data_IF_510779085363
#
_entry.id   IF_510779085363
#
_cell.length_a   1.000
_cell.length_b   1.000
_cell.length_c   1.000
_cell.angle_alpha   90.00
_cell.angle_beta   90.00
_cell.angle_gamma   90.00
#
_symmetry.space_group_name_H-M   'P 1'
#
loop_
_entity.id
_entity.type
_entity.pdbx_description
1 polymer ?
#
# COMPACT_ATOMS: atom_id res chain seq x y z
N UNK A 1 -15.02 -20.76 -3.46
CA UNK A 1 -14.37 -18.78 -2.32
C UNK A 1 -15.58 -17.93 -2.13
N UNK A 2 -16.19 -18.20 -0.91
CA UNK A 2 -17.56 -17.13 -1.08
C UNK A 2 -17.22 -15.64 -0.77
N UNK A 3 -16.27 -15.62 0.03
CA UNK A 3 -16.51 -14.28 1.26
C UNK A 3 -15.97 -12.79 0.39
N UNK A 4 -15.80 -12.40 -1.28
CA UNK A 4 -15.90 -11.18 -1.56
C UNK A 4 -17.65 -11.19 -2.30
N UNK A 5 -18.27 -11.69 -2.35
CA UNK A 5 -19.22 -11.73 -2.68
C UNK A 5 -20.73 -11.58 -1.95
N UNK A 6 -20.12 -12.04 -0.84
CA UNK A 6 -21.44 -11.79 0.58
C UNK A 6 -21.12 -10.02 1.09
N UNK A 7 -19.63 -9.41 0.79
CA UNK A 7 -19.72 -7.98 0.91
C UNK A 7 -20.02 -7.15 -0.16
N UNK A 8 -19.45 -7.79 -1.20
CA UNK A 8 -19.67 -6.93 -2.12
C UNK A 8 -20.94 -7.38 -3.20
N UNK A 9 -21.88 -6.59 -3.78
CA UNK A 9 -22.75 -6.88 -4.50
C UNK A 9 -22.52 -7.52 -6.21
N UNK A 10 -21.15 -6.58 -6.59
CA UNK A 10 -20.45 -6.69 -7.73
C UNK A 10 -21.39 -6.50 -8.76
N UNK A 11 -22.39 -5.25 -8.08
CA UNK A 11 -23.28 -4.49 -9.00
C UNK A 11 -22.22 -3.73 -10.30
N UNK A 12 -22.69 -3.51 -11.70
CA UNK A 12 -21.94 -2.65 -11.99
C UNK A 12 -21.51 -0.96 -11.76
N UNK A 13 -22.62 -0.42 -10.69
CA UNK A 13 -22.65 0.73 -10.42
C UNK A 13 -21.92 0.84 -9.51
N UNK A 14 -21.82 -0.12 -8.47
CA UNK A 14 -20.84 -0.12 -7.22
C UNK A 14 -18.87 0.42 -7.35
N UNK A 15 -18.71 1.68 -7.69
CA UNK A 15 -17.59 1.93 -7.99
C UNK A 15 -17.65 3.22 -7.20
N UNK A 16 -16.33 3.43 -6.56
CA UNK A 16 -15.57 4.41 -5.71
C UNK A 16 -14.94 5.42 -6.35
N UNK A 17 -15.24 6.72 -6.52
CA UNK A 17 -14.55 7.94 -6.81
C UNK A 17 -12.98 7.45 -6.28
N UNK A 18 -12.06 7.99 -7.26
CA UNK A 18 -10.83 7.58 -6.76
C UNK A 18 -9.81 8.93 -7.74
N UNK A 19 -9.16 9.71 -6.51
CA UNK A 19 -8.29 10.40 -7.44
C UNK A 19 -6.60 10.02 -7.73
N UNK A 20 -6.53 9.92 -8.90
CA UNK A 20 -5.11 9.05 -9.91
C UNK A 20 -4.73 9.86 -10.49
N UNK A 21 -3.63 9.67 -10.47
CA UNK A 21 -2.02 10.84 -10.65
C UNK A 21 -2.06 10.21 -12.39
N UNK A 22 -1.86 10.43 -13.25
CA UNK A 22 -1.26 10.39 -14.55
C UNK A 22 0.59 10.00 -14.70
N UNK A 23 0.15 8.77 -15.16
CA UNK A 23 1.01 7.58 -15.34
C UNK A 23 2.45 8.19 -15.81
N UNK A 24 3.59 8.28 -15.22
CA UNK A 24 4.86 8.52 -16.05
C UNK A 24 5.49 8.04 -16.70
N UNK A 25 5.24 6.81 -16.69
CA UNK A 25 5.35 6.06 -18.12
C UNK A 25 4.35 5.91 -18.82
N UNK A 26 4.38 6.87 -20.41
CA UNK A 26 3.55 6.71 -21.11
C UNK A 26 4.50 5.30 -22.11
N UNK A 27 3.17 4.21 -21.89
CA UNK A 27 3.75 3.39 -22.91
C UNK A 27 3.99 3.11 -24.28
N UNK A 28 2.46 2.45 -24.82
CA UNK A 28 2.98 2.64 -26.69
C UNK A 28 1.65 3.68 -26.78
N UNK A 29 1.96 4.03 -28.01
CA UNK A 29 1.79 5.46 -28.42
C UNK A 29 -0.02 5.55 -28.61
N UNK A 30 -0.36 4.55 -28.34
CA UNK A 30 -2.17 4.11 -28.44
C UNK A 30 -1.99 4.48 -26.73
N UNK A 31 -1.52 4.10 -26.10
CA UNK A 31 -1.90 4.35 -24.30
C UNK A 31 -1.32 5.79 -24.03
N UNK A 32 -0.95 6.54 -24.58
CA UNK A 32 -0.66 7.97 -24.27
C UNK A 32 -1.89 8.71 -24.70
N UNK A 33 -2.54 8.34 -25.96
CA UNK A 33 -3.56 8.66 -27.03
C UNK A 33 -4.99 8.78 -25.93
N UNK A 34 -5.08 7.12 -25.46
CA UNK A 34 -6.13 7.21 -24.20
C UNK A 34 -6.35 7.56 -23.25
N UNK A 35 -4.56 8.09 -22.94
CA UNK A 35 -3.94 8.61 -21.48
C UNK A 35 -4.22 9.83 -21.30
N UNK A 36 -4.43 11.18 -22.74
CA UNK A 36 -4.95 12.32 -23.07
C UNK A 36 -5.89 12.50 -23.30
N UNK A 37 -6.77 11.35 -23.89
CA UNK A 37 -8.44 11.52 -23.65
C UNK A 37 -8.92 11.36 -22.74
N UNK A 38 -8.74 10.78 -21.98
CA UNK A 38 -8.67 10.58 -20.20
C UNK A 38 -8.40 12.06 -19.37
N UNK A 39 -7.18 12.22 -19.42
CA UNK A 39 -6.53 13.22 -18.29
C UNK A 39 -6.86 14.69 -18.80
N UNK A 40 -7.01 14.77 -20.44
CA UNK A 40 -7.12 15.86 -21.18
C UNK A 40 -6.19 17.30 -20.53
N UNK A 41 -5.08 16.69 -20.49
CA UNK A 41 -3.56 17.26 -19.87
C UNK A 41 -3.83 18.01 -18.28
N UNK A 42 -4.44 16.93 -17.69
CA UNK A 42 -4.46 17.07 -16.24
C UNK A 42 -3.47 16.44 -15.98
N UNK A 43 -2.89 16.70 -14.66
CA UNK A 43 -1.88 15.39 -14.07
C UNK A 43 -2.69 14.98 -12.89
N UNK A 44 -4.32 15.01 -12.31
CA UNK A 44 -4.60 14.32 -11.49
C UNK A 44 -6.07 14.21 -12.40
N UNK A 45 -6.78 13.39 -12.19
CA UNK A 45 -8.34 13.07 -12.33
C UNK A 45 -8.91 12.13 -10.86
N UNK A 46 -10.27 12.41 -10.87
CA UNK A 46 -11.26 11.57 -10.41
C UNK A 46 -11.44 10.47 -10.92
N UNK A 47 -11.37 8.94 -10.97
CA UNK A 47 -11.72 7.82 -11.79
C UNK A 47 -12.48 7.28 -11.02
N UNK A 48 -13.98 6.59 -11.57
CA UNK A 48 -14.69 5.80 -11.08
C UNK A 48 -14.01 4.22 -11.16
N UNK A 49 -13.57 3.51 -9.97
CA UNK A 49 -13.15 2.48 -9.80
C UNK A 49 -14.43 1.36 -9.30
N UNK A 50 -14.00 0.28 -9.66
CA UNK A 50 -15.15 -1.09 -8.95
C UNK A 50 -14.76 -1.08 -7.31
N UNK A 51 -15.35 -0.97 -6.82
CA UNK A 51 -15.27 -0.70 -4.89
C UNK A 51 -14.42 -1.57 -4.25
N UNK A 52 -14.79 -3.32 -5.03
CA UNK A 52 -13.94 -4.17 -4.28
C UNK A 52 -12.41 -3.92 -4.63
N UNK A 53 -12.03 -3.38 -6.00
CA UNK A 53 -11.07 -3.02 -6.36
C UNK A 53 -10.32 -1.81 -5.53
N UNK A 54 -10.80 -0.60 -5.17
CA UNK A 54 -10.74 0.28 -4.21
C UNK A 54 -10.20 -0.08 -3.08
N UNK A 55 -11.10 -0.60 -2.16
CA UNK A 55 -10.91 -1.34 -1.05
C UNK A 55 -9.78 -2.30 -0.92
N UNK A 56 -9.33 -2.81 -1.73
CA UNK A 56 -8.10 -3.60 -2.06
C UNK A 56 -7.25 -3.21 -2.20
N UNK A 57 -7.13 -2.12 -2.82
CA UNK A 57 -6.14 -1.41 -3.34
C UNK A 57 -5.60 -0.35 -1.68
N UNK A 58 -6.31 -0.17 -1.26
CA UNK A 58 -6.42 0.90 -0.16
C UNK A 58 -5.79 0.04 1.19
N UNK A 59 -6.27 -1.15 1.59
CA UNK A 59 -5.31 -2.11 2.43
C UNK A 59 -4.55 -2.92 1.72
N UNK A 60 -3.81 -2.94 0.91
CA UNK A 60 -3.17 -4.06 -0.04
C UNK A 60 -1.55 -3.30 0.20
N UNK A 61 -0.53 -4.15 0.29
CA UNK A 61 0.63 -3.37 0.50
C UNK A 61 1.30 -3.27 1.84
N UNK A 62 0.32 -3.18 3.20
CA UNK A 62 0.94 -2.97 4.64
C UNK A 62 1.99 -3.80 4.81
N UNK A 63 2.31 -4.62 4.51
CA UNK A 63 3.51 -6.00 4.74
C UNK A 63 4.53 -5.11 3.90
N UNK A 64 4.15 -4.72 2.59
CA UNK A 64 5.52 -4.32 1.41
C UNK A 64 5.84 -3.08 2.19
N UNK A 65 4.95 -2.13 2.61
CA UNK A 65 5.27 -1.06 3.09
C UNK A 65 6.10 -0.89 4.56
N UNK A 66 6.01 -1.84 5.07
CA UNK A 66 6.51 -2.26 6.80
C UNK A 66 7.71 -2.48 6.11
N UNK A 67 7.74 -3.46 5.26
CA UNK A 67 9.36 -4.14 4.60
C UNK A 67 10.22 -2.97 4.31
N UNK A 68 9.42 -1.80 3.51
CA UNK A 68 9.74 -0.61 2.89
C UNK A 68 10.53 0.18 3.80
N UNK A 69 9.73 0.13 5.07
CA UNK A 69 9.99 1.67 5.71
C UNK A 69 11.66 0.86 6.96
N UNK A 70 11.30 -0.73 6.93
CA UNK A 70 12.65 -1.28 7.65
C UNK A 70 13.64 -1.30 6.98
N UNK A 71 13.79 -1.56 5.40
CA UNK A 71 14.89 -1.22 4.30
C UNK A 71 15.47 -0.11 4.45
N UNK A 72 14.60 1.17 4.83
CA UNK A 72 14.98 2.73 4.91
C UNK A 72 15.91 2.67 6.13
N UNK A 73 15.39 2.39 7.42
CA UNK A 73 16.18 2.29 8.34
C UNK A 73 16.76 1.36 9.40
N UNK A 74 16.75 -0.14 8.64
CA UNK A 74 17.77 -0.97 8.64
C UNK A 74 18.67 -0.35 9.65
N UNK A 75 19.28 -0.30 10.13
CA UNK A 75 20.90 -0.96 10.86
C UNK A 75 21.80 -1.19 9.80
N UNK A 76 23.09 -0.04 9.53
CA UNK A 76 24.01 -0.47 8.62
C UNK A 76 25.39 -1.79 9.37
N UNK A 77 24.57 -2.34 10.39
CA UNK A 77 25.45 -3.22 11.14
C UNK A 77 25.87 -5.09 10.36
N UNK A 78 26.83 -4.67 9.91
CA UNK A 78 27.50 -5.90 9.10
C UNK A 78 27.44 -7.64 10.04
N UNK A 79 26.08 -7.94 10.35
CA UNK A 79 26.45 -9.20 11.50
C UNK A 79 27.12 -10.65 10.70
N UNK A 80 28.10 -10.86 11.36
CA UNK A 80 29.41 -11.53 10.82
C UNK A 80 29.08 -13.27 11.82
N UNK A 81 28.33 -13.30 12.47
CA UNK A 81 28.79 -14.24 13.68
C UNK A 81 27.14 -15.26 13.75
N UNK A 82 26.20 -15.59 11.99
CA UNK A 82 25.58 -16.50 11.72
C UNK A 82 23.69 -15.61 11.87
N UNK A 83 22.76 -16.51 11.00
CA UNK A 83 21.67 -16.14 10.92
C UNK A 83 21.17 -15.67 11.76
N UNK A 84 20.82 -16.46 12.83
CA UNK A 84 20.13 -16.20 14.05
C UNK A 84 20.27 -14.57 14.75
N UNK A 85 21.53 -13.94 14.43
CA UNK A 85 22.05 -12.57 14.85
C UNK A 85 21.12 -12.11 14.12
N UNK A 86 20.84 -12.20 12.92
CA UNK A 86 20.85 -11.22 11.66
C UNK A 86 18.95 -10.87 12.05
N UNK A 87 18.26 -12.76 12.31
CA UNK A 87 16.79 -12.62 12.43
C UNK A 87 16.69 -11.63 13.79
N UNK A 88 17.15 -12.11 14.98
CA UNK A 88 16.86 -11.55 16.09
C UNK A 88 17.14 -10.17 16.26
N UNK A 89 17.96 -9.10 15.58
CA UNK A 89 18.22 -8.06 15.55
C UNK A 89 18.14 -7.28 14.62
N UNK A 90 17.95 -7.98 13.66
CA UNK A 90 17.32 -6.85 12.08
C UNK A 90 15.85 -7.41 12.28
N UNK A 91 15.01 -8.47 12.51
CA UNK A 91 13.52 -8.62 12.49
C UNK A 91 12.51 -8.52 13.97
N UNK A 92 13.77 -9.14 14.47
CA UNK A 92 12.44 -9.74 15.85
C UNK A 92 12.58 -7.95 16.97
N UNK A 93 13.86 -7.26 16.87
CA UNK A 93 13.67 -6.26 17.28
C UNK A 93 12.67 -4.90 16.82
N UNK A 94 13.18 -5.26 15.42
CA UNK A 94 12.37 -4.20 15.01
C UNK A 94 11.43 -4.22 15.28
N UNK A 95 10.02 -5.34 15.04
CA UNK A 95 8.92 -5.65 15.00
C UNK A 95 8.32 -5.10 16.66
N UNK A 96 9.18 -6.08 17.38
CA UNK A 96 9.14 -5.50 18.66
C UNK A 96 9.55 -4.00 19.52
N UNK A 97 9.96 -3.00 18.38
CA UNK A 97 9.85 -1.95 18.81
C UNK A 97 9.07 -1.05 18.31
N UNK A 98 8.39 -1.23 17.20
CA UNK A 98 7.16 -0.52 15.95
C UNK A 98 5.81 -0.95 17.04
N UNK A 99 5.95 -2.31 17.25
CA UNK A 99 4.10 -2.89 17.87
C UNK A 99 4.37 -2.05 19.20
N UNK A 100 5.14 -1.59 20.12
CA UNK A 100 5.48 -1.21 21.44
C UNK A 100 5.31 -0.13 20.91
N UNK A 101 5.91 0.84 20.10
CA UNK A 101 5.20 2.04 19.64
C UNK A 101 3.83 2.10 19.44
N UNK A 102 3.19 1.51 18.87
CA UNK A 102 1.79 1.48 18.61
C UNK A 102 1.12 0.76 19.37
N UNK A 103 1.15 0.31 19.98
CA UNK A 103 0.32 0.43 21.68
C UNK A 103 0.92 1.67 22.73
N UNK A 104 1.44 1.86 22.52
CA UNK A 104 1.94 3.01 23.74
C UNK A 104 1.05 4.13 23.25
N UNK A 105 1.49 4.17 21.78
CA UNK A 105 0.37 5.56 21.25
C UNK A 105 -0.91 5.14 21.01
N UNK A 106 -1.79 4.12 21.09
CA UNK A 106 -2.86 3.52 21.34
C UNK A 106 -3.47 3.65 22.69
N UNK A 107 -2.87 3.50 24.04
CA UNK A 107 -2.89 3.89 25.22
C UNK A 107 -2.74 5.42 25.47
N UNK A 108 -2.37 6.10 24.97
CA UNK A 108 -1.97 7.80 25.40
C UNK A 108 -2.90 8.68 24.66
N UNK A 109 -4.02 8.07 23.62
CA UNK A 109 -5.13 8.90 23.07
C UNK A 109 -6.54 8.31 24.43
N UNK A 110 -6.86 9.48 24.97
CA UNK A 110 -8.37 9.36 25.13
C UNK A 110 -9.12 9.12 24.60
N UNK A 111 -10.51 7.82 24.70
CA UNK A 111 -11.47 8.02 23.44
C UNK A 111 -12.53 9.43 23.22
#
# INVERSE_FOLDING_TARGET
MLFLSTVHSGAPHECTPKKRKLPAKRGTKAEARRLQQVFNGDSFKIIPIPTVAAQYNDEMNHVDRGDQIRSYTTYQHRFRRGPWQALLWSFLLEVALANSFILQKKTRQPH
#
